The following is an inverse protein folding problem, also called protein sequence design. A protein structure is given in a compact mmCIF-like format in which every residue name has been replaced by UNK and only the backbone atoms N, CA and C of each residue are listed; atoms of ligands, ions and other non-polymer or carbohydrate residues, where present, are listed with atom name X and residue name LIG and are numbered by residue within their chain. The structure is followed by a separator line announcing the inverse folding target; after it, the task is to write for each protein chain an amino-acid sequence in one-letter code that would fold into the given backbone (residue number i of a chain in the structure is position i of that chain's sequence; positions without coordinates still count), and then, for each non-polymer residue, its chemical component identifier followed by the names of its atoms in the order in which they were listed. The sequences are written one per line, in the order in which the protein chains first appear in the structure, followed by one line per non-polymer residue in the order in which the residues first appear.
data_IF_479221500514
#
_entry.id   IF_479221500514
#
_cell.length_a   1.000
_cell.length_b   1.000
_cell.length_c   1.000
_cell.angle_alpha   90.00
_cell.angle_beta   90.00
_cell.angle_gamma   90.00
#
_symmetry.space_group_name_H-M   'P 1'
#
loop_
_entity.id
_entity.type
_entity.pdbx_description
1 polymer ?
#
# COMPACT_ATOMS: atom_id res chain seq x y z
N UNK A 1 13.18 0.07 20.69
CA UNK A 1 13.33 -0.72 20.03
C UNK A 1 15.03 -0.79 20.29
N UNK A 2 15.80 -2.23 20.73
CA UNK A 2 16.81 -2.43 20.50
C UNK A 2 17.67 -2.28 19.35
N UNK A 3 19.51 -2.28 18.98
CA UNK A 3 19.92 -2.40 17.56
C UNK A 3 19.77 -3.90 17.07
N UNK A 4 19.53 -4.91 18.16
CA UNK A 4 19.57 -6.49 17.21
C UNK A 4 18.04 -6.77 17.12
N UNK A 5 16.80 -6.01 17.97
CA UNK A 5 15.76 -5.98 17.33
C UNK A 5 15.61 -5.04 16.03
N UNK A 6 16.63 -4.17 15.89
CA UNK A 6 16.29 -3.02 14.24
C UNK A 6 16.63 -4.29 13.64
N UNK A 7 17.92 -5.23 13.44
CA UNK A 7 18.20 -5.99 12.78
C UNK A 7 17.87 -6.82 12.55
N UNK A 8 16.56 -7.60 13.42
CA UNK A 8 15.78 -8.73 13.07
C UNK A 8 14.51 -7.94 12.61
N UNK A 9 13.98 -7.28 12.23
CA UNK A 9 13.02 -6.51 11.43
C UNK A 9 13.67 -6.49 10.05
N UNK A 10 15.19 -5.22 10.02
CA UNK A 10 15.51 -5.26 8.17
C UNK A 10 15.74 -6.26 7.89
N UNK A 11 16.05 -7.53 8.78
CA UNK A 11 16.43 -8.86 8.03
C UNK A 11 14.92 -9.60 7.49
N UNK A 12 13.64 -9.08 7.92
CA UNK A 12 12.69 -9.85 7.78
C UNK A 12 12.43 -9.05 6.98
N UNK A 13 12.06 -7.77 6.49
CA UNK A 13 11.82 -6.81 5.63
C UNK A 13 12.69 -6.62 3.84
N UNK A 14 13.64 -7.54 3.83
CA UNK A 14 14.90 -7.90 3.14
C UNK A 14 14.52 -9.30 2.35
N UNK A 15 12.97 -10.10 3.27
CA UNK A 15 12.87 -10.93 2.36
C UNK A 15 11.55 -11.45 1.98
N UNK A 16 10.93 -11.03 0.52
CA UNK A 16 10.22 -11.47 -0.27
C UNK A 16 8.72 -11.53 0.29
N UNK A 17 8.91 -13.21 1.00
CA UNK A 17 7.49 -13.17 1.58
C UNK A 17 7.15 -12.50 2.33
N UNK A 18 8.17 -12.08 3.67
CA UNK A 18 7.76 -11.21 4.99
C UNK A 18 7.31 -10.09 4.37
N UNK A 19 7.99 -9.56 3.62
CA UNK A 19 7.83 -8.09 2.76
C UNK A 19 6.50 -7.80 2.23
N UNK A 20 6.20 -8.96 1.53
CA UNK A 20 4.87 -8.83 0.79
C UNK A 20 3.94 -8.86 1.67
N UNK A 21 3.62 -9.89 2.98
CA UNK A 21 3.02 -10.04 3.63
C UNK A 21 2.77 -8.76 4.51
N UNK A 22 4.16 -7.86 5.23
CA UNK A 22 3.57 -6.74 6.05
C UNK A 22 2.50 -5.70 4.96
N UNK A 23 3.22 -5.84 3.70
CA UNK A 23 2.77 -4.57 2.53
C UNK A 23 0.77 -4.85 2.31
N UNK A 24 0.85 -5.75 2.26
CA UNK A 24 -0.66 -6.61 2.13
C UNK A 24 -1.15 -6.29 3.29
N UNK A 25 -0.89 -6.45 4.40
CA UNK A 25 -1.54 -6.14 5.79
C UNK A 25 -1.75 -4.51 5.81
N UNK A 26 -0.80 -3.61 4.89
CA UNK A 26 -0.72 -2.43 5.46
C UNK A 26 -1.77 -1.81 4.70
N UNK A 27 -1.88 -2.12 3.57
CA UNK A 27 -3.15 -1.73 2.30
C UNK A 27 -4.26 -2.24 2.91
N UNK A 28 -4.13 -3.12 3.91
CA UNK A 28 -5.59 -3.64 4.21
C UNK A 28 -6.05 -2.42 5.17
N UNK A 29 -4.93 -1.95 6.03
CA UNK A 29 -5.35 -0.93 7.18
C UNK A 29 -5.46 0.23 6.57
N UNK A 30 -5.11 0.54 5.68
CA UNK A 30 -5.33 2.11 4.90
C UNK A 30 -6.45 1.58 4.22
N UNK A 31 -7.37 0.37 3.98
CA UNK A 31 -8.56 0.60 3.19
C UNK A 31 -9.62 0.35 4.48
N UNK A 32 -9.13 0.19 5.62
CA UNK A 32 -10.07 0.44 6.29
C UNK A 32 -9.94 1.50 7.32
N UNK A 33 -9.22 2.21 7.24
CA UNK A 33 -9.00 3.24 7.74
C UNK A 33 -9.98 4.55 7.52
N UNK A 34 -9.95 4.13 5.69
CA UNK A 34 -10.83 5.36 4.31
C UNK A 34 -12.52 4.80 4.50
N UNK A 35 -12.52 4.04 5.49
CA UNK A 35 -14.08 2.80 5.44
C UNK A 35 -14.37 2.36 4.30
N UNK A 36 -13.70 1.99 3.43
CA UNK A 36 -13.92 1.08 2.21
C UNK A 36 -14.64 0.04 2.59
N UNK A 37 -15.52 -0.36 2.32
CA UNK A 37 -16.26 -1.59 2.24
C UNK A 37 -15.94 -2.22 0.94
N UNK A 38 -15.78 -2.03 0.03
CA UNK A 38 -15.25 -2.77 -0.84
C UNK A 38 -14.21 -2.54 -2.16
N UNK A 39 -13.32 -3.20 -2.74
CA UNK A 39 -12.17 -2.86 -2.94
C UNK A 39 -12.65 -2.51 -4.18
N UNK A 40 -12.98 -1.58 -5.58
CA UNK A 40 -12.95 -1.38 -6.50
C UNK A 40 -11.40 -1.08 -7.10
N UNK A 41 -11.70 -0.29 -8.35
CA UNK A 41 -10.51 -0.12 -9.01
C UNK A 41 -9.72 1.47 -8.76
N UNK A 42 -10.86 2.02 -8.76
CA UNK A 42 -11.30 3.48 -7.70
C UNK A 42 -10.10 3.40 -6.49
N UNK A 43 -10.95 2.56 -5.54
CA UNK A 43 -10.21 2.18 -3.93
C UNK A 43 -8.74 2.08 -3.73
N UNK A 44 -8.28 1.35 -5.28
CA UNK A 44 -6.90 0.93 -5.48
C UNK A 44 -6.43 2.03 -5.91
N UNK A 45 -6.86 3.03 -6.49
CA UNK A 45 -6.22 3.94 -7.00
C UNK A 45 -6.06 4.89 -5.52
N UNK A 46 -7.27 4.85 -4.91
CA UNK A 46 -6.71 5.77 -3.58
C UNK A 46 -5.71 5.71 -2.73
N UNK A 47 -6.18 3.62 -2.10
CA UNK A 47 -5.28 3.54 -1.21
C UNK A 47 -3.69 2.98 -1.84
N UNK A 48 -2.98 3.55 -3.21
CA UNK A 48 -2.15 3.33 -3.72
C UNK A 48 -1.45 4.77 -3.26
N UNK A 49 -2.43 6.09 -3.86
CA UNK A 49 -2.00 7.20 -3.33
C UNK A 49 -1.63 7.71 -1.75
N UNK A 50 -2.59 6.97 -1.13
CA UNK A 50 -2.27 6.65 0.55
C UNK A 50 -1.02 6.26 0.72
N UNK A 51 -0.89 5.25 0.34
CA UNK A 51 0.28 4.32 0.95
C UNK A 51 1.71 4.97 0.80
N UNK A 52 1.54 5.93 -0.62
CA UNK A 52 2.47 6.80 -1.10
C UNK A 52 2.82 8.20 0.08
N UNK A 53 1.46 8.53 0.29
CA UNK A 53 1.62 9.89 1.26
C UNK A 53 1.37 9.93 2.63
N UNK A 54 1.08 8.84 3.35
CA UNK A 54 1.11 8.79 4.76
C UNK A 54 -0.37 8.57 5.21
N UNK A 55 -0.87 8.26 6.37
CA UNK A 55 -1.89 8.12 7.50
C UNK A 55 -2.67 9.94 7.75
N UNK A 56 -1.69 10.68 7.63
CA UNK A 56 -1.72 11.75 8.67
C UNK A 56 -2.73 12.59 7.71
N UNK A 57 -3.03 12.34 6.27
CA UNK A 57 -3.69 13.15 5.34
C UNK A 57 -5.30 12.85 5.73
N UNK A 58 -6.26 13.91 5.65
CA UNK A 58 -7.45 13.91 4.92
C UNK A 58 -7.91 12.37 3.86
N UNK A 59 -8.68 11.72 3.30
CA UNK A 59 -9.42 11.04 2.45
C UNK A 59 -9.27 12.10 1.39
N UNK A 60 -10.13 13.78 1.79
CA UNK A 60 -10.17 14.51 1.01
C UNK A 60 -8.74 14.90 0.01
N UNK A 61 -7.72 15.19 0.90
CA UNK A 61 -6.41 15.70 1.07
C UNK A 61 -5.92 14.37 -0.24
N UNK A 62 -6.14 13.19 0.18
CA UNK A 62 -5.53 12.26 -0.71
C UNK A 62 -6.06 11.61 -2.03
N UNK A 63 -7.43 12.09 -2.62
CA UNK A 63 -8.26 12.32 -3.09
C UNK A 63 -7.85 13.15 -4.31
N UNK A 64 -7.30 14.58 -3.94
CA UNK A 64 -6.64 15.79 -4.76
C UNK A 64 -5.32 15.34 -5.46
N UNK A 65 -4.64 14.58 -5.08
CA UNK A 65 -3.71 13.99 -5.69
C UNK A 65 -2.75 12.55 -5.30
N UNK A 66 -4.01 12.10 -6.61
CA UNK A 66 -3.84 10.37 -6.94
C UNK A 66 -2.98 9.78 -8.04
N UNK A 67 -1.84 10.65 -8.14
CA UNK A 67 -0.78 10.19 -9.25
C UNK A 67 0.17 9.22 -9.22
N UNK A 68 0.38 8.49 -7.74
CA UNK A 68 0.79 7.36 -7.33
C UNK A 68 -0.12 6.26 -7.93
N UNK A 69 -1.46 6.65 -7.24
CA UNK A 69 -2.04 5.67 -7.73
C UNK A 69 -2.84 5.38 -9.33
N UNK A 70 -2.17 6.18 -10.00
CA UNK A 70 -2.65 6.54 -11.22
C UNK A 70 -1.99 5.42 -11.94
N UNK A 71 -0.17 5.71 -11.15
CA UNK A 71 0.25 4.66 -11.76
C UNK A 71 0.62 3.31 -11.65
N UNK A 72 -0.50 2.76 -10.65
CA UNK A 72 -0.32 1.64 -10.26
C UNK A 72 -1.73 1.45 -11.11
N UNK A 73 -3.17 1.81 -11.11
CA UNK A 73 -4.04 1.17 -11.77
C UNK A 73 -3.82 1.69 -12.91
N UNK A 74 -3.13 2.38 -13.90
CA UNK A 74 -2.19 2.90 -15.13
C UNK A 74 -1.39 1.00 -15.96
N UNK A 75 -0.48 0.45 -14.48
CA UNK A 75 0.03 -0.52 -14.68
C UNK A 75 -0.77 -1.68 -14.38
N UNK A 76 -2.10 -1.96 -14.28
CA UNK A 76 -2.60 -2.87 -13.43
C UNK A 76 -2.57 -4.31 -14.30
N UNK A 77 -2.35 -4.07 -15.34
CA UNK A 77 -2.48 -5.22 -16.59
C UNK A 77 -0.84 -6.00 -16.82
N UNK A 78 -0.01 -4.73 -16.50
CA UNK A 78 1.38 -5.54 -16.49
C UNK A 78 1.66 -6.69 -14.85
N UNK A 79 1.20 -5.76 -13.94
CA UNK A 79 1.33 -6.35 -12.59
C UNK A 79 0.65 -7.69 -12.63
N UNK A 80 -0.77 -7.36 -13.16
CA UNK A 80 -1.79 -8.95 -12.97
C UNK A 80 -1.01 -10.02 -13.81
N UNK A 81 -0.41 -9.95 -15.03
CA UNK A 81 0.61 -11.02 -15.52
C UNK A 81 2.08 -11.06 -14.74
N UNK A 82 2.36 -10.50 -13.47
CA UNK A 82 3.58 -11.31 -12.84
C UNK A 82 3.21 -12.30 -11.99
N UNK A 83 2.33 -12.29 -11.74
CA UNK A 83 1.44 -13.46 -10.81
C UNK A 83 1.11 -14.72 -11.21
N UNK A 84 1.28 -15.04 -12.42
CA UNK A 84 0.73 -16.04 -13.03
C UNK A 84 2.37 -16.64 -13.32
#
# INVERSE_FOLDING_TARGET
MNTDQLRGLANCLERDVYNINVVAKHLRMLADHDLFDSIGMDEVRIIGARYNRGMDLSLEEIKRDTRYGNFIVNSWQRFSRLMI
#
